data_IF_936081087529
#
_entry.id   IF_936081087529
#
_cell.length_a   1.000
_cell.length_b   1.000
_cell.length_c   1.000
_cell.angle_alpha   90.00
_cell.angle_beta   90.00
_cell.angle_gamma   90.00
#
_symmetry.space_group_name_H-M   'P 1'
#
loop_
_entity.id
_entity.type
_entity.pdbx_description
1 polymer ?
#
# COMPACT_ATOMS: atom_id res chain seq x y z
N UNK A 1 -26.60 -25.62 8.36
CA UNK A 1 -25.54 -24.67 8.43
C UNK A 1 -24.86 -24.91 7.45
N UNK A 2 -24.84 -24.04 6.40
CA UNK A 2 -24.25 -23.71 5.43
C UNK A 2 -22.39 -23.58 5.29
N UNK A 3 -21.58 -24.77 5.36
CA UNK A 3 -20.10 -24.61 5.41
C UNK A 3 -20.03 -23.73 3.55
N UNK A 4 -19.67 -22.48 3.54
CA UNK A 4 -19.51 -21.56 2.43
C UNK A 4 -18.26 -22.18 2.23
N UNK A 5 -18.17 -22.87 0.60
CA UNK A 5 -17.13 -23.35 -0.03
C UNK A 5 -15.92 -22.35 0.11
N UNK A 6 -15.10 -22.01 0.58
CA UNK A 6 -14.01 -21.18 0.36
C UNK A 6 -13.18 -21.68 -1.04
N UNK A 7 -13.44 -21.18 -1.78
CA UNK A 7 -12.52 -21.59 -3.26
C UNK A 7 -10.89 -21.02 -2.56
N UNK A 8 -10.19 -22.07 -3.04
CA UNK A 8 -8.57 -21.84 -2.91
C UNK A 8 -8.06 -21.60 -3.66
N UNK A 9 -9.05 -20.87 -4.52
CA UNK A 9 -8.11 -20.84 -5.99
C UNK A 9 -8.39 -19.28 -6.10
N UNK A 10 -7.16 -17.73 -6.38
CA UNK A 10 -7.27 -16.65 -6.72
C UNK A 10 -8.12 -16.52 -7.84
N UNK A 11 -9.09 -15.17 -7.82
CA UNK A 11 -10.02 -15.16 -8.74
C UNK A 11 -9.29 -14.22 -10.09
N UNK A 12 -10.09 -14.42 -11.07
CA UNK A 12 -9.44 -14.04 -12.22
C UNK A 12 -9.29 -12.87 -12.45
N UNK A 13 -10.22 -11.82 -11.99
CA UNK A 13 -9.83 -10.49 -11.72
C UNK A 13 -8.59 -10.22 -11.00
N UNK A 14 -8.14 -10.22 -10.08
CA UNK A 14 -7.11 -10.67 -9.03
C UNK A 14 -5.60 -11.16 -10.17
N UNK A 15 -5.79 -12.19 -10.89
CA UNK A 15 -4.88 -12.55 -11.60
C UNK A 15 -4.49 -11.38 -12.63
N UNK A 16 -5.57 -11.24 -13.29
CA UNK A 16 -5.41 -9.62 -14.45
C UNK A 16 -4.52 -8.84 -14.14
N UNK A 17 -5.24 -8.18 -12.53
CA UNK A 17 -4.77 -7.39 -11.61
C UNK A 17 -2.98 -7.49 -11.56
N UNK A 18 -2.76 -8.50 -11.31
CA UNK A 18 -1.32 -8.97 -10.90
C UNK A 18 -0.35 -9.03 -12.12
N UNK A 19 -1.17 -9.73 -13.20
CA UNK A 19 -0.18 -9.72 -14.38
C UNK A 19 -0.31 -8.19 -15.20
N UNK A 20 -0.84 -7.18 -14.73
CA UNK A 20 -1.23 -6.02 -14.98
C UNK A 20 0.19 -5.33 -14.31
N UNK A 21 0.08 -5.02 -13.30
CA UNK A 21 0.60 -4.88 -12.49
C UNK A 21 2.30 -5.39 -13.05
N UNK A 22 2.90 -6.69 -13.12
CA UNK A 22 3.92 -7.08 -13.15
C UNK A 22 4.47 -6.70 -13.97
N UNK A 23 3.51 -6.58 -15.60
CA UNK A 23 3.68 -6.11 -16.82
C UNK A 23 4.30 -4.33 -16.74
N UNK A 24 3.82 -3.77 -15.94
CA UNK A 24 4.21 -1.81 -15.69
C UNK A 24 5.57 -2.23 -15.35
N UNK A 25 5.74 -3.24 -14.26
CA UNK A 25 6.84 -2.55 -13.72
C UNK A 25 7.32 -1.94 -12.82
N UNK A 26 8.74 -2.42 -12.46
CA UNK A 26 9.35 -0.95 -11.31
C UNK A 26 9.35 0.38 -11.75
N UNK A 27 9.95 0.80 -13.03
CA UNK A 27 9.84 1.90 -13.33
C UNK A 27 8.92 2.52 -13.51
N UNK A 28 7.29 2.10 -13.54
CA UNK A 28 6.35 2.47 -13.37
C UNK A 28 5.41 2.65 -11.86
N UNK A 29 5.74 1.58 -11.01
CA UNK A 29 5.05 1.38 -9.95
C UNK A 29 5.37 2.54 -8.91
N UNK A 30 6.44 3.12 -8.70
CA UNK A 30 7.05 3.87 -8.32
C UNK A 30 7.05 5.26 -9.11
N UNK A 31 6.68 5.51 -9.97
CA UNK A 31 7.13 6.51 -11.16
C UNK A 31 5.61 7.35 -10.82
N UNK A 32 5.92 9.36 -10.95
CA UNK A 32 4.43 9.84 -11.73
C UNK A 32 4.15 9.63 -12.96
N UNK A 33 3.68 8.63 -13.83
CA UNK A 33 3.25 9.01 -15.07
C UNK A 33 1.65 9.33 -15.24
N UNK A 34 1.32 10.04 -15.58
CA UNK A 34 0.00 10.63 -15.59
C UNK A 34 -1.12 9.75 -16.85
N UNK A 35 -0.19 8.79 -17.84
CA UNK A 35 -0.54 8.05 -18.99
C UNK A 35 -0.90 6.61 -18.26
N UNK A 36 0.09 5.53 -17.25
CA UNK A 36 -0.02 5.25 -16.62
C UNK A 36 -1.31 4.78 -15.24
N UNK A 37 -1.16 6.08 -14.86
CA UNK A 37 -1.87 6.43 -13.78
C UNK A 37 -3.73 6.20 -14.71
N UNK A 38 -3.81 6.88 -15.35
CA UNK A 38 -5.13 6.54 -16.48
C UNK A 38 -5.57 5.60 -16.60
N UNK A 39 -4.31 4.52 -17.53
CA UNK A 39 -4.34 3.28 -17.94
C UNK A 39 -4.93 2.33 -16.57
N UNK A 40 -4.37 2.62 -15.47
CA UNK A 40 -4.51 2.20 -13.93
C UNK A 40 -5.67 1.83 -13.54
N UNK A 41 -5.88 3.37 -13.76
CA UNK A 41 -7.78 3.70 -13.04
C UNK A 41 -8.74 3.10 -13.94
N UNK A 42 -8.39 3.77 -15.30
CA UNK A 42 -9.41 3.16 -15.98
C UNK A 42 -9.70 1.52 -16.35
N UNK A 43 -8.84 0.79 -16.07
CA UNK A 43 -8.89 -0.84 -15.68
C UNK A 43 -9.71 -1.20 -14.76
N UNK A 44 -9.67 -0.90 -13.53
CA UNK A 44 -9.57 -0.91 -12.15
C UNK A 44 -10.13 -0.50 -11.37
N UNK A 45 -11.02 0.52 -11.45
CA UNK A 45 -11.29 1.35 -10.71
C UNK A 45 -12.98 0.90 -10.10
N UNK A 46 -13.45 -0.01 -11.01
CA UNK A 46 -14.64 -1.18 -10.01
C UNK A 46 -14.19 -1.90 -9.39
N UNK A 47 -12.83 -2.22 -9.58
CA UNK A 47 -12.08 -3.45 -8.40
C UNK A 47 -11.56 -2.50 -7.14
N UNK A 48 -11.58 -1.55 -7.74
CA UNK A 48 -10.71 -0.64 -6.21
C UNK A 48 -12.15 -0.27 -5.29
N UNK A 49 -13.55 0.19 -5.90
CA UNK A 49 -14.15 0.55 -5.29
C UNK A 49 -15.37 -0.44 -4.35
N UNK A 50 -15.01 -2.25 -4.69
CA UNK A 50 -15.57 -3.22 -4.50
C UNK A 50 -14.83 -3.26 -3.12
N UNK A 51 -13.42 -3.44 -3.67
CA UNK A 51 -11.94 -3.19 -2.42
C UNK A 51 -12.50 -2.53 -1.02
N UNK A 52 -12.86 -1.27 -1.57
CA UNK A 52 -12.58 0.12 -0.22
C UNK A 52 -13.72 -0.41 0.10
N UNK A 53 -15.32 -0.89 -0.34
CA UNK A 53 -16.29 -1.99 0.72
C UNK A 53 -16.09 -3.01 1.19
N UNK A 54 -15.15 -3.36 1.15
CA UNK A 54 -14.73 -4.77 1.79
C UNK A 54 -15.52 -5.64 0.80
N UNK A 55 -16.13 -5.50 -0.39
CA UNK A 55 -16.54 -6.50 -0.88
C UNK A 55 -15.96 -7.52 -1.80
N UNK A 56 -14.54 -7.76 -1.24
CA UNK A 56 -13.67 -8.59 -2.09
C UNK A 56 -12.28 -9.21 -0.85
N UNK A 57 -12.86 -9.24 0.28
CA UNK A 57 -11.93 -9.16 1.19
C UNK A 57 -11.82 -10.77 1.36
N UNK A 58 -12.72 -11.98 0.99
CA UNK A 58 -12.79 -12.75 0.81
C UNK A 58 -11.63 -13.62 0.02
N UNK A 59 -10.82 -12.51 -0.94
CA UNK A 59 -9.62 -12.53 -1.54
C UNK A 59 -8.33 -13.05 -0.59
N UNK A 60 -8.40 -12.85 0.50
CA UNK A 60 -7.92 -13.14 1.35
C UNK A 60 -7.21 -14.43 1.67
N UNK A 61 -8.24 -15.35 0.93
CA UNK A 61 -8.08 -16.71 1.22
C UNK A 61 -6.75 -16.89 0.72
N UNK A 62 -6.65 -16.61 -0.73
CA UNK A 62 -4.97 -17.05 -0.95
C UNK A 62 -4.00 -16.02 -1.32
N UNK A 63 -2.81 -16.29 -1.19
CA UNK A 63 -1.45 -15.62 -1.10
C UNK A 63 -1.57 -14.07 -2.16
N UNK A 64 -1.80 -14.73 -3.75
CA UNK A 64 -2.22 -13.36 -4.66
C UNK A 64 -3.47 -13.37 -4.87
N UNK A 65 -4.35 -13.42 -3.80
CA UNK A 65 -5.91 -12.32 -3.59
C UNK A 65 -5.45 -11.21 -2.29
N UNK A 66 -4.86 -11.58 -1.36
CA UNK A 66 -4.21 -10.87 -0.82
C UNK A 66 -3.14 -10.11 -1.57
N UNK A 67 -2.40 -9.75 -2.36
CA UNK A 67 -1.67 -9.28 -3.06
C UNK A 67 -2.31 -8.26 -3.86
N UNK A 68 -3.51 -8.86 -4.64
CA UNK A 68 -4.02 -8.04 -5.41
C UNK A 68 -4.97 -7.18 -4.82
N UNK A 69 -5.60 -7.25 -3.51
CA UNK A 69 -6.31 -6.43 -2.42
C UNK A 69 -5.03 -5.12 -2.01
N UNK A 70 -3.93 -5.64 -1.79
CA UNK A 70 -3.17 -4.41 -1.81
C UNK A 70 -2.71 -3.42 -2.49
N UNK A 71 -2.89 -4.55 -3.97
CA UNK A 71 -2.67 -3.86 -5.08
C UNK A 71 -3.78 -2.87 -5.17
N UNK A 72 -5.05 -2.87 -4.73
CA UNK A 72 -6.27 -1.79 -5.48
C UNK A 72 -6.25 -1.16 -3.53
N UNK A 73 -6.22 -1.33 -2.93
CA UNK A 73 -6.00 -0.31 -1.14
C UNK A 73 -5.17 0.60 -0.59
N UNK A 74 -3.91 0.02 -1.54
CA UNK A 74 -2.50 0.79 -1.22
C UNK A 74 -2.08 1.39 -2.57
N UNK A 75 -1.76 0.47 -3.40
CA UNK A 75 -1.18 1.51 -4.89
C UNK A 75 -1.85 2.64 -5.61
N UNK A 76 -2.89 1.52 -5.93
CA UNK A 76 -4.44 2.06 -6.61
C UNK A 76 -4.20 3.97 -6.25
N UNK A 77 -5.13 4.02 -5.56
CA UNK A 77 -5.55 5.02 -4.73
C UNK A 77 -4.32 6.17 -4.68
N UNK A 78 -2.86 5.74 -4.92
CA UNK A 78 -1.64 6.53 -4.55
C UNK A 78 -0.89 6.91 -6.00
N UNK A 79 -1.65 5.84 -7.14
CA UNK A 79 -2.08 6.22 -8.42
C UNK A 79 -3.19 7.45 -8.99
N UNK A 80 -4.46 6.98 -8.39
CA UNK A 80 -5.67 7.06 -9.16
C UNK A 80 -6.00 8.66 -8.57
N UNK A 81 -5.92 8.69 -7.39
CA UNK A 81 -6.10 9.81 -6.58
C UNK A 81 -5.39 11.15 -5.99
N UNK A 82 -4.27 11.58 -7.08
CA UNK A 82 -3.18 11.98 -6.40
C UNK A 82 -3.41 13.45 -6.11
N UNK A 83 -2.80 13.65 -4.96
CA UNK A 83 -3.13 15.14 -4.08
C UNK A 83 -4.15 15.15 -3.70
N UNK A 84 -4.86 14.59 -3.30
CA UNK A 84 -6.72 14.40 -2.75
C UNK A 84 -6.45 13.30 -1.44
N UNK A 85 -7.61 13.69 -0.21
CA UNK A 85 -8.01 13.00 0.67
C UNK A 85 -7.49 11.27 0.36
N UNK A 86 -8.69 11.35 -0.64
CA UNK A 86 -8.88 9.74 -1.23
C UNK A 86 -7.53 8.27 -1.40
N UNK A 87 -6.33 9.71 -2.02
CA UNK A 87 -5.17 8.75 -1.82
C UNK A 87 -5.13 7.91 -0.68
N UNK A 88 -5.78 8.17 0.67
CA UNK A 88 -5.29 8.07 2.46
C UNK A 88 -6.19 6.75 2.24
N UNK A 89 -7.54 7.11 1.99
CA UNK A 89 -9.09 6.53 2.51
C UNK A 89 -9.05 5.31 2.64
N UNK A 90 -8.25 4.45 2.28
CA UNK A 90 -8.11 3.10 2.14
C UNK A 90 -6.73 2.22 2.93
N UNK A 91 -5.88 3.06 3.33
CA UNK A 91 -4.99 2.82 4.16
C UNK A 91 -4.89 1.81 5.42
N UNK A 92 -5.96 2.21 5.91
CA UNK A 92 -6.34 1.16 7.16
C UNK A 92 -6.63 -0.20 7.07
N UNK A 93 -7.68 -0.51 5.56
CA UNK A 93 -8.14 -1.51 5.25
C UNK A 93 -6.93 -1.98 4.49
N UNK A 94 -5.76 -1.95 3.76
CA UNK A 94 -4.69 -2.26 3.28
C UNK A 94 -3.92 -2.89 4.46
N UNK A 95 -3.74 -2.06 5.79
CA UNK A 95 -2.95 -2.31 6.79
C UNK A 95 -3.35 -3.43 7.31
N UNK A 96 -4.62 -3.93 7.27
CA UNK A 96 -5.58 -4.90 8.02
C UNK A 96 -4.90 -6.25 6.95
N UNK A 97 -4.99 -6.23 5.79
CA UNK A 97 -5.03 -6.72 4.79
C UNK A 97 -3.43 -7.66 5.03
N UNK A 98 -2.61 -6.75 5.10
CA UNK A 98 -0.86 -6.65 5.06
C UNK A 98 -0.36 -7.58 6.09
N UNK A 99 -1.22 -7.04 7.63
CA UNK A 99 -1.20 -7.57 8.82
C UNK A 99 -1.56 -9.54 8.87
N UNK A 100 -2.61 -9.64 8.06
CA UNK A 100 -3.50 -11.11 7.81
C UNK A 100 -2.39 -11.60 7.29
N UNK A 101 -1.87 -11.53 5.63
CA UNK A 101 -1.24 -12.40 4.78
C UNK A 101 -0.26 -12.45 5.60
N UNK A 102 0.55 -11.15 6.03
CA UNK A 102 1.70 -11.86 6.96
C UNK A 102 2.09 -12.46 8.37
N UNK A 103 1.00 -12.68 8.83
CA UNK A 103 0.84 -13.32 9.92
C UNK A 103 0.53 -14.72 9.79
N UNK A 104 0.45 -14.78 8.15
CA UNK A 104 0.02 -16.41 7.72
C UNK A 104 0.89 -16.97 6.47
N UNK A 105 2.11 -16.08 6.55
CA UNK A 105 2.97 -16.17 5.91
C UNK A 105 2.96 -16.27 4.38
N UNK A 106 1.57 -15.26 3.80
CA UNK A 106 1.23 -15.68 2.38
C UNK A 106 2.50 -14.37 1.40
N UNK A 107 3.09 -13.74 2.24
CA UNK A 107 4.47 -12.65 1.60
C UNK A 107 5.22 -13.63 1.00
N UNK A 108 5.44 -14.73 2.08
CA UNK A 108 6.68 -15.79 1.41
C UNK A 108 6.05 -16.46 0.30
N UNK A 109 5.15 -16.52 0.34
CA UNK A 109 4.69 -17.24 -1.11
C UNK A 109 4.51 -16.45 -2.48
N UNK A 110 4.84 -15.18 -2.39
CA UNK A 110 4.46 -14.10 -3.52
C UNK A 110 6.34 -14.10 -3.82
N UNK A 111 6.29 -13.88 -5.23
CA UNK A 111 7.80 -14.01 -5.76
C UNK A 111 8.02 -12.56 -5.17
N UNK A 112 9.86 -12.73 -4.76
CA UNK A 112 10.42 -11.53 -4.03
C UNK A 112 10.09 -10.34 -4.85
N UNK A 113 10.06 -9.83 -6.03
CA UNK A 113 9.67 -8.80 -7.13
C UNK A 113 8.53 -8.17 -6.73
N UNK A 114 7.68 -8.97 -6.03
CA UNK A 114 5.96 -7.97 -5.93
C UNK A 114 6.35 -8.26 -4.38
N UNK A 115 7.06 -8.95 -3.81
CA UNK A 115 7.23 -9.18 -2.07
C UNK A 115 7.03 -8.20 -1.39
N UNK A 116 7.42 -6.35 -1.81
CA UNK A 116 7.31 -5.32 -1.14
C UNK A 116 6.08 -5.25 -1.34
N UNK A 117 5.31 -4.81 -1.91
CA UNK A 117 4.15 -4.53 -1.97
C UNK A 117 2.97 -5.23 -0.72
N UNK A 118 3.27 -6.66 -0.01
CA UNK A 118 2.87 -7.14 1.00
C UNK A 118 3.45 -6.01 2.27
N UNK A 119 4.29 -5.11 2.16
CA UNK A 119 4.86 -4.73 3.25
C UNK A 119 4.52 -3.08 3.43
N UNK A 120 4.46 -2.58 2.27
CA UNK A 120 4.07 -1.34 1.91
C UNK A 120 2.86 -0.78 2.59
N UNK A 121 1.83 -1.14 3.12
CA UNK A 121 0.83 -0.45 3.83
C UNK A 121 1.43 -0.52 5.57
N UNK A 122 2.26 -1.21 6.18
CA UNK A 122 3.03 -0.64 7.47
C UNK A 122 3.86 0.64 7.26
N UNK A 123 4.55 1.01 6.31
CA UNK A 123 5.54 2.20 5.72
C UNK A 123 4.41 3.50 6.11
N UNK A 124 3.08 3.22 4.95
CA UNK A 124 1.90 4.29 4.80
C UNK A 124 1.35 4.60 6.45
N UNK A 125 1.28 3.48 7.33
CA UNK A 125 0.64 3.97 8.31
C UNK A 125 1.39 5.07 9.11
N UNK A 126 0.28 5.97 9.65
CA UNK A 126 0.92 6.89 10.97
C UNK A 126 1.13 6.32 12.24
N UNK A 127 1.53 5.31 12.32
CA UNK A 127 1.84 4.23 13.70
C UNK A 127 3.19 3.55 13.78
N UNK A 128 3.73 4.28 14.96
CA UNK A 128 5.48 3.72 15.04
C UNK A 128 5.84 2.04 14.98
N UNK A 129 4.57 1.39 15.07
CA UNK A 129 4.57 0.02 15.87
C UNK A 129 4.57 -0.70 13.91
N UNK A 130 3.98 -0.19 13.00
CA UNK A 130 3.19 -0.78 11.90
C UNK A 130 5.26 -0.61 11.37
N UNK A 131 5.78 0.96 11.13
CA UNK A 131 7.03 0.66 10.98
C UNK A 131 8.16 0.01 11.88
N UNK A 132 8.29 -0.49 12.89
CA UNK A 132 8.77 -1.59 13.68
C UNK A 132 8.50 -2.75 12.82
N UNK A 133 7.19 -3.39 12.71
CA UNK A 133 6.89 -4.43 12.39
C UNK A 133 7.50 -4.39 10.36
N UNK A 134 6.75 -3.54 9.45
CA UNK A 134 7.11 -3.41 8.41
C UNK A 134 8.84 -3.33 7.96
N UNK A 135 9.78 -2.85 9.00
CA UNK A 135 11.06 -2.90 8.75
C UNK A 135 11.78 -4.00 9.06
N UNK A 136 11.57 -4.89 10.01
CA UNK A 136 11.94 -6.43 10.01
C UNK A 136 11.12 -7.41 9.18
N UNK A 137 10.32 -6.85 8.75
CA UNK A 137 9.97 -7.76 7.17
C UNK A 137 11.18 -6.94 5.93
N UNK A 138 11.23 -5.96 5.72
CA UNK A 138 11.76 -5.16 4.89
C UNK A 138 13.25 -5.30 4.62
N UNK A 139 14.04 -6.06 6.06
CA UNK A 139 15.54 -6.19 6.43
C UNK A 139 15.89 -7.35 5.60
N UNK A 140 15.27 -8.31 5.17
CA UNK A 140 15.40 -9.27 3.84
C UNK A 140 15.46 -8.84 2.59
N UNK A 141 14.83 -7.72 2.43
CA UNK A 141 14.86 -7.23 1.16
C UNK A 141 16.11 -6.63 0.19
N UNK A 142 16.34 -5.65 1.98
CA UNK A 142 17.24 -5.13 1.56
C UNK A 142 17.37 -3.73 0.64
N UNK A 143 18.84 -2.96 0.24
CA UNK A 143 18.76 -1.19 -0.02
C UNK A 143 17.86 -1.50 -1.60
N UNK A 144 16.95 -0.92 -2.20
CA UNK A 144 17.00 0.23 -1.69
C UNK A 144 15.96 0.79 -0.65
N UNK A 145 15.11 -0.52 -0.45
CA UNK A 145 13.75 -0.74 0.94
C UNK A 145 13.90 -0.27 2.43
N UNK A 146 15.04 -1.40 2.61
CA UNK A 146 15.51 -0.25 4.28
C UNK A 146 15.70 0.85 4.11
N UNK A 147 16.24 1.49 3.14
CA UNK A 147 16.59 2.96 3.38
C UNK A 147 15.43 3.83 3.32
N UNK A 148 14.50 3.06 2.30
CA UNK A 148 13.15 4.33 2.50
C UNK A 148 12.31 3.75 3.52
N UNK A 149 12.47 2.67 4.24
CA UNK A 149 12.08 2.27 5.44
C UNK A 149 11.97 2.93 6.82
N UNK A 150 13.88 3.43 6.68
CA UNK A 150 14.13 3.68 7.78
C UNK A 150 13.90 5.63 7.83
N UNK A 151 13.93 6.26 6.34
CA UNK A 151 13.60 7.52 6.21
C UNK A 151 12.17 7.58 6.80
N UNK A 152 10.88 7.06 6.35
CA UNK A 152 9.52 6.82 6.52
C UNK A 152 9.58 6.70 7.77
N UNK A 153 10.35 5.70 8.87
CA UNK A 153 10.23 5.80 10.10
C UNK A 153 11.08 6.75 11.52
N UNK A 154 11.69 7.24 10.33
CA UNK A 154 12.39 8.76 11.44
C UNK A 154 11.23 9.75 10.95
N UNK A 155 10.62 9.74 10.63
CA UNK A 155 9.47 10.84 10.14
C UNK A 155 8.19 11.08 11.50
N UNK A 156 8.11 9.31 11.44
CA UNK A 156 6.68 8.88 12.57
C UNK A 156 7.39 8.88 14.07
N UNK A 157 8.88 8.72 13.40
CA UNK A 157 9.44 8.83 15.27
C UNK A 157 9.11 10.86 15.56
N UNK A 158 9.90 11.32 14.89
CA UNK A 158 9.91 12.89 14.73
C UNK A 158 8.22 12.97 14.87
N UNK A 159 7.66 13.28 14.86
CA UNK A 159 6.32 13.84 15.01
C UNK A 159 5.07 13.07 14.66
N UNK A 160 4.97 11.81 14.88
CA UNK A 160 4.02 11.18 15.11
C UNK A 160 2.61 10.52 13.86
N UNK A 161 3.21 11.53 12.73
CA UNK A 161 2.46 11.53 11.58
C UNK A 161 3.37 11.75 10.09
N UNK A 162 3.03 11.84 9.31
CA UNK A 162 3.28 12.67 7.73
C UNK A 162 3.16 13.58 7.74
N UNK A 163 3.93 14.98 8.20
CA UNK A 163 3.83 16.45 8.01
C UNK A 163 2.98 16.91 6.18
N UNK A 164 3.79 16.10 5.05
CA UNK A 164 3.43 16.46 3.99
C UNK A 164 1.70 16.09 3.62
N UNK A 165 1.20 15.11 4.29
CA UNK A 165 -0.22 15.18 4.50
C UNK A 165 -1.51 15.71 5.26
N UNK A 166 -0.94 17.04 5.86
CA UNK A 166 -1.45 17.98 6.45
C UNK A 166 -2.46 18.49 6.09
N UNK A 167 -1.89 19.50 4.68
CA UNK A 167 -2.58 20.14 3.85
C UNK A 167 -4.03 18.86 3.13
N UNK A 168 -3.55 18.13 2.24
CA UNK A 168 -4.65 17.28 1.66
C UNK A 168 -5.37 16.53 3.07
N UNK A 169 -5.13 16.44 4.06
CA UNK A 169 -6.08 15.81 5.04
C UNK A 169 -6.64 16.51 5.96
N UNK A 170 -6.64 18.13 5.88
CA UNK A 170 -7.15 19.41 6.65
C UNK A 170 -6.62 19.54 8.13
N UNK A 171 -5.41 19.36 8.21
CA UNK A 171 -4.80 19.18 9.61
C UNK A 171 -3.96 20.54 9.78
N UNK A 172 -3.81 21.23 10.49
CA UNK A 172 -3.10 22.01 10.64
C UNK A 172 -1.45 21.65 11.04
N UNK A 173 -0.92 22.10 10.59
CA UNK A 173 1.00 21.90 10.92
C UNK A 173 1.44 22.51 12.17
N UNK A 174 2.31 21.92 12.91
CA UNK A 174 2.69 22.47 13.74
C UNK A 174 4.05 23.55 13.33
N UNK A 175 4.88 24.53 13.72
CA UNK A 175 5.66 25.12 13.20
C UNK A 175 6.95 24.14 13.26
N UNK A 176 7.44 22.99 14.45
CA UNK A 176 8.56 22.35 13.22
C UNK A 176 7.83 21.49 12.04
N UNK A 177 6.78 20.85 11.63
CA UNK A 177 6.60 20.43 10.88
C UNK A 177 6.86 21.44 9.80
N UNK A 178 6.20 22.60 9.71
CA UNK A 178 6.54 23.71 8.70
C UNK A 178 8.02 23.61 8.49
N UNK A 179 8.86 24.01 9.49
CA UNK A 179 10.25 24.04 9.17
C UNK A 179 10.88 22.97 8.28
N UNK A 180 9.96 21.36 8.75
CA UNK A 180 10.81 20.43 8.55
C UNK A 180 10.15 20.04 6.63
N UNK A 181 8.97 20.84 6.28
CA UNK A 181 8.56 21.01 4.95
C UNK A 181 9.35 21.97 4.30
N UNK A 182 9.72 23.05 4.83
CA UNK A 182 10.59 24.24 4.24
C UNK A 182 12.06 23.62 3.57
N UNK A 183 12.67 22.69 4.78
CA UNK A 183 14.07 22.21 4.40
C UNK A 183 14.21 21.18 3.57
N UNK A 184 13.10 21.17 3.15
CA UNK A 184 13.30 19.72 1.22
C UNK A 184 12.68 18.43 1.98
N UNK A 185 11.90 18.45 3.61
CA UNK A 185 11.31 17.63 4.05
C UNK A 185 11.11 16.64 3.55
N UNK A 186 10.16 15.44 3.31
CA UNK A 186 9.44 14.17 2.83
C UNK A 186 8.56 14.14 2.23
N UNK A 187 8.92 13.94 0.57
CA UNK A 187 7.80 13.66 0.05
C UNK A 187 7.31 11.83 0.13
N UNK A 188 6.34 11.56 0.72
CA UNK A 188 5.96 9.79 0.14
C UNK A 188 5.69 9.39 -0.45
#
# INVERSE_FOLDING_TARGET
MMLAQFSNETPDEAQQLIAFWRKAGRELWFAKDPAFDALFTESFIELHELAAKGQLDQWTSTAHGSLALLILLDQFPRNAFRGTPRAYATDAHARRIAMLATSWGQDLMIDLELRVFMYLPFGHSESLADHVRGGELLEHMGPPYTDHAKKYRAVIEQFGRFPHRNSILGREATGAEEAFLRNGGFSG
#
